data_IF_391144334679
#
_entry.id   IF_391144334679
#
_cell.length_a   1.000
_cell.length_b   1.000
_cell.length_c   1.000
_cell.angle_alpha   90.00
_cell.angle_beta   90.00
_cell.angle_gamma   90.00
#
_symmetry.space_group_name_H-M   'P 1'
#
loop_
_entity.id
_entity.type
_entity.pdbx_description
1 polymer ?
#
# COMPACT_ATOMS: atom_id res chain seq x y z
N UNK A 1 7.78 -27.39 -4.82
CA UNK A 1 7.76 -25.85 -4.55
C UNK A 1 8.23 -25.44 -3.37
N UNK A 2 9.30 -24.62 -2.97
CA UNK A 2 9.14 -23.75 -1.72
C UNK A 2 8.25 -23.44 -1.34
N UNK A 3 7.90 -22.95 -0.65
CA UNK A 3 6.25 -22.27 -0.15
C UNK A 3 7.08 -20.89 0.74
N UNK A 4 6.51 -19.67 0.86
CA UNK A 4 6.70 -19.04 2.23
C UNK A 4 5.92 -18.93 3.18
N UNK A 5 6.74 -19.13 4.14
CA UNK A 5 6.48 -19.19 5.43
C UNK A 5 5.61 -17.99 6.25
N UNK A 6 4.70 -17.41 6.58
CA UNK A 6 4.73 -16.39 7.14
C UNK A 6 4.70 -16.66 8.88
N UNK A 7 5.48 -16.41 9.62
CA UNK A 7 5.57 -16.57 10.92
C UNK A 7 4.68 -15.77 12.11
N UNK A 8 3.92 -15.17 11.59
CA UNK A 8 2.80 -14.38 12.38
C UNK A 8 1.36 -14.64 11.61
N UNK A 9 0.62 -15.23 12.07
CA UNK A 9 -0.81 -15.91 11.82
C UNK A 9 -1.50 -14.18 11.72
N UNK A 10 -1.37 -13.18 12.96
CA UNK A 10 -1.79 -12.02 13.10
C UNK A 10 -1.49 -11.42 11.54
N UNK A 11 -0.33 -10.91 11.50
CA UNK A 11 0.22 -10.26 9.90
C UNK A 11 -0.44 -10.75 8.82
N UNK A 12 -0.44 -12.01 8.95
CA UNK A 12 -1.48 -12.90 7.63
C UNK A 12 -2.63 -12.12 7.43
N UNK A 13 -3.43 -12.60 8.30
CA UNK A 13 -4.89 -11.53 7.85
C UNK A 13 -4.91 -10.37 8.32
N UNK A 14 -4.12 -9.55 8.64
CA UNK A 14 -4.16 -7.98 8.37
C UNK A 14 -3.53 -7.89 6.93
N UNK A 15 -2.80 -8.51 6.52
CA UNK A 15 -2.36 -7.84 4.83
C UNK A 15 -3.64 -8.28 4.08
N UNK A 16 -4.09 -9.71 4.27
CA UNK A 16 -5.52 -9.69 3.58
C UNK A 16 -6.71 -8.83 4.08
N UNK A 17 -6.53 -8.50 5.06
CA UNK A 17 -7.76 -7.24 5.17
C UNK A 17 -7.53 -6.25 4.54
N UNK A 18 -6.23 -5.82 4.35
CA UNK A 18 -5.39 -4.49 4.16
C UNK A 18 -5.89 -4.28 2.32
N UNK A 19 -5.39 -6.03 1.71
CA UNK A 19 -5.91 -5.88 0.26
C UNK A 19 -7.73 -6.09 0.24
N UNK A 20 -8.06 -6.51 1.07
CA UNK A 20 -9.40 -6.98 0.83
C UNK A 20 -10.49 -4.78 1.10
N UNK A 21 -9.70 -4.35 1.77
CA UNK A 21 -9.97 -3.13 2.16
C UNK A 21 -9.81 -2.13 1.20
N UNK A 22 -8.35 -2.13 0.57
CA UNK A 22 -8.17 -1.57 -0.96
C UNK A 22 -9.07 -2.20 -2.05
N UNK A 23 -9.05 -3.36 -2.61
CA UNK A 23 -10.13 -3.60 -3.13
C UNK A 23 -11.32 -2.95 -3.30
N UNK A 24 -12.45 -2.90 -2.18
CA UNK A 24 -13.49 -2.55 -1.60
C UNK A 24 -13.67 -1.01 -2.10
N UNK A 25 -12.51 -0.16 -1.53
CA UNK A 25 -12.42 0.69 -1.66
C UNK A 25 -12.48 1.81 -2.86
N UNK A 26 -11.24 1.02 -3.98
CA UNK A 26 -11.16 0.84 -5.53
C UNK A 26 -12.43 0.79 -6.25
N UNK A 27 -12.88 -0.53 -5.57
CA UNK A 27 -14.48 -0.90 -6.50
C UNK A 27 -15.45 0.20 -6.20
N UNK A 28 -15.92 0.42 -5.05
CA UNK A 28 -16.52 1.70 -4.93
C UNK A 28 -16.60 3.13 -5.71
N UNK A 29 -15.19 3.05 -5.36
CA UNK A 29 -14.30 4.72 -6.32
C UNK A 29 -14.93 4.38 -8.14
N UNK A 30 -14.57 3.27 -8.47
CA UNK A 30 -15.05 2.87 -9.79
C UNK A 30 -16.11 3.06 -10.03
N UNK A 31 -17.12 2.90 -9.56
CA UNK A 31 -19.07 2.71 -9.31
C UNK A 31 -19.21 4.26 -9.32
N UNK A 32 -18.52 5.08 -8.38
CA UNK A 32 -18.64 6.46 -8.25
C UNK A 32 -18.57 7.41 -9.32
N UNK A 33 -16.96 7.18 -9.90
CA UNK A 33 -16.18 8.30 -10.79
C UNK A 33 -16.73 7.65 -12.53
N UNK A 34 -16.86 6.51 -12.38
CA UNK A 34 -16.78 6.07 -13.95
C UNK A 34 -15.13 6.46 -14.16
N UNK A 35 -14.10 6.37 -13.54
CA UNK A 35 -12.97 6.51 -14.39
C UNK A 35 -11.70 4.56 -14.31
N UNK A 36 -12.12 4.52 -15.27
CA UNK A 36 -11.57 3.08 -16.36
C UNK A 36 -9.80 3.03 -15.72
N UNK A 37 -8.75 4.14 -15.26
CA UNK A 37 -7.62 4.41 -14.95
C UNK A 37 -8.02 3.71 -13.29
N UNK A 38 -9.15 3.46 -12.71
CA UNK A 38 -9.22 3.14 -11.17
C UNK A 38 -9.62 1.57 -11.34
N UNK A 39 -9.31 0.55 -12.50
CA UNK A 39 -8.93 -0.65 -12.83
C UNK A 39 -7.64 -0.73 -12.71
N UNK A 40 -6.52 -0.56 -12.86
CA UNK A 40 -5.12 -0.84 -12.07
C UNK A 40 -5.26 -1.43 -10.49
N UNK A 41 -5.37 -0.13 -9.93
CA UNK A 41 -5.39 -0.14 -8.10
C UNK A 41 -6.28 -1.15 -7.52
N UNK A 42 -7.51 -1.98 -8.87
CA UNK A 42 -8.19 -3.20 -8.16
C UNK A 42 -7.39 -4.39 -8.51
N UNK A 43 -6.76 -4.68 -9.56
CA UNK A 43 -6.47 -5.75 -10.34
C UNK A 43 -4.95 -5.94 -9.16
N UNK A 44 -3.89 -5.08 -9.02
CA UNK A 44 -2.64 -5.36 -8.67
C UNK A 44 -2.79 -5.91 -7.05
N UNK A 45 -4.10 -5.53 -6.29
CA UNK A 45 -4.46 -6.16 -5.26
C UNK A 45 -5.01 -7.34 -4.86
N UNK A 46 -5.66 -7.42 -6.01
CA UNK A 46 -5.88 -8.60 -6.20
C UNK A 46 -5.04 -10.10 -6.59
N UNK A 47 -4.54 -9.73 -7.32
CA UNK A 47 -3.23 -10.27 -7.46
C UNK A 47 -2.43 -10.65 -6.99
N UNK A 48 -2.04 -9.84 -5.60
CA UNK A 48 -1.36 -9.80 -4.70
C UNK A 48 -1.66 -10.71 -3.47
N UNK A 49 -3.62 -10.71 -3.63
CA UNK A 49 -4.09 -11.64 -2.62
C UNK A 49 -4.03 -13.06 -3.07
N UNK A 50 -3.82 -13.33 -4.15
CA UNK A 50 -3.77 -14.46 -4.87
C UNK A 50 -2.60 -15.23 -4.66
N UNK A 51 -1.12 -14.65 -4.61
CA UNK A 51 -0.03 -14.98 -4.58
C UNK A 51 0.28 -15.00 -2.90
N UNK A 52 -0.38 -14.23 -1.87
CA UNK A 52 -0.74 -14.70 -0.64
C UNK A 52 -1.18 -15.85 -0.08
N UNK A 53 -1.95 -16.26 -0.75
CA UNK A 53 -3.23 -17.70 -0.76
C UNK A 53 -1.93 -19.09 -0.84
N UNK A 54 -1.84 -18.45 -2.22
CA UNK A 54 -0.83 -19.67 -3.04
C UNK A 54 0.38 -19.89 -2.16
N UNK A 55 0.90 -19.04 -1.01
CA UNK A 55 2.06 -18.54 -0.27
C UNK A 55 3.20 -18.80 -1.46
N UNK A 56 3.14 -18.22 -2.15
CA UNK A 56 4.29 -17.76 -3.17
C UNK A 56 5.62 -17.80 -2.79
N UNK A 57 6.45 -18.66 -3.13
CA UNK A 57 8.24 -18.42 -2.50
C UNK A 57 8.44 -17.27 -2.22
N UNK A 58 8.75 -15.95 -3.61
CA UNK A 58 8.95 -14.48 -3.46
C UNK A 58 7.43 -13.93 -3.30
N UNK A 59 7.14 -13.73 -2.06
CA UNK A 59 5.94 -13.35 -1.40
C UNK A 59 6.41 -12.21 -0.87
N UNK A 60 7.37 -12.21 -0.13
CA UNK A 60 8.55 -11.43 0.69
C UNK A 60 8.85 -10.24 -0.32
N UNK A 61 9.53 -10.34 -1.52
CA UNK A 61 10.12 -9.35 -2.13
C UNK A 61 8.94 -8.62 -2.80
N UNK A 62 7.97 -9.28 -3.12
CA UNK A 62 6.90 -8.46 -4.02
C UNK A 62 5.88 -7.55 -3.49
N UNK A 63 5.94 -7.97 -2.03
CA UNK A 63 4.87 -7.48 -0.68
C UNK A 63 6.42 -6.44 -0.58
N UNK A 64 7.28 -6.09 -0.26
CA UNK A 64 8.44 -5.26 -0.68
C UNK A 64 8.51 -4.13 -1.44
N UNK A 65 8.52 -4.98 -2.69
CA UNK A 65 8.55 -3.78 -3.68
C UNK A 65 7.17 -2.95 -3.87
N UNK A 66 5.82 -3.57 -3.49
CA UNK A 66 4.30 -2.93 -3.54
C UNK A 66 4.35 -2.01 -2.25
N UNK A 67 4.75 -2.20 -0.95
CA UNK A 67 4.48 -1.48 -0.02
C UNK A 67 5.48 -0.49 -0.14
N UNK A 68 6.75 -0.40 -0.75
CA UNK A 68 7.79 0.80 -1.12
C UNK A 68 7.21 1.73 -2.07
N UNK A 69 6.48 1.16 -3.10
CA UNK A 69 6.11 1.80 -4.21
C UNK A 69 4.86 2.77 -3.33
N UNK A 70 3.86 2.01 -3.24
CA UNK A 70 2.35 2.22 -3.04
C UNK A 70 2.05 3.28 -1.80
N UNK A 71 3.21 2.65 -0.80
CA UNK A 71 2.49 3.39 0.66
C UNK A 71 3.88 3.99 1.41
N UNK A 72 4.49 3.91 0.67
CA UNK A 72 6.50 4.89 0.59
C UNK A 72 6.67 6.08 0.03
N UNK A 73 6.89 5.94 -1.06
CA UNK A 73 7.07 6.53 -2.28
C UNK A 73 6.00 7.23 -3.07
N UNK A 74 4.70 6.62 -3.44
CA UNK A 74 3.62 7.38 -3.12
C UNK A 74 2.95 8.76 -2.94
N UNK A 75 3.02 7.95 -0.89
CA UNK A 75 2.57 9.14 -0.32
C UNK A 75 3.47 10.16 0.02
N UNK A 76 5.08 9.55 0.07
CA UNK A 76 6.09 10.43 0.23
C UNK A 76 6.14 11.43 -1.15
N UNK A 77 5.94 11.17 -2.35
CA UNK A 77 5.92 12.39 -3.20
C UNK A 77 4.54 13.27 -3.18
N UNK A 78 3.36 12.52 -2.69
CA UNK A 78 2.36 13.72 -2.60
C UNK A 78 2.38 14.52 -1.65
N UNK A 79 3.18 14.09 -0.49
CA UNK A 79 3.68 15.25 0.76
C UNK A 79 4.64 16.28 0.51
N UNK A 80 5.85 15.95 -0.78
CA UNK A 80 6.71 16.53 -1.15
C UNK A 80 5.57 17.55 -2.23
N UNK A 81 5.18 16.95 -3.46
CA UNK A 81 4.62 17.96 -3.77
C UNK A 81 3.33 19.27 -3.71
N UNK A 82 2.66 18.64 -2.18
CA UNK A 82 2.11 19.64 -1.82
C UNK A 82 3.16 20.86 -1.12
N UNK A 83 3.63 20.37 -0.59
CA UNK A 83 4.52 21.05 -0.01
C UNK A 83 5.58 22.21 -0.67
N UNK A 84 6.23 21.75 -1.96
CA UNK A 84 6.04 22.56 -3.35
C UNK A 84 5.02 23.28 -3.88
N UNK A 85 4.15 23.16 -3.90
CA UNK A 85 2.81 23.75 -4.07
C UNK A 85 2.90 25.15 -2.93
N UNK A 86 2.25 24.55 -1.72
CA UNK A 86 2.37 26.12 -0.91
C UNK A 86 3.28 27.17 -0.84
N UNK A 87 4.48 26.03 -0.66
CA UNK A 87 5.63 27.09 -0.92
C UNK A 87 5.62 28.24 -1.99
N UNK A 88 5.47 27.76 -3.55
CA UNK A 88 4.88 28.51 -4.35
C UNK A 88 3.69 29.63 -4.28
N UNK A 89 3.14 29.58 -3.34
CA UNK A 89 2.26 30.81 -2.88
C UNK A 89 2.48 31.11 -1.55
N UNK A 90 3.66 31.31 -1.49
CA UNK A 90 4.19 32.03 0.01
C UNK A 90 3.63 31.23 1.44
N UNK A 91 3.30 29.96 1.45
CA UNK A 91 1.80 29.13 2.22
C UNK A 91 0.48 30.35 2.67
N UNK A 92 -0.13 31.24 1.85
CA UNK A 92 -1.14 31.66 1.77
C UNK A 92 -2.25 30.59 2.12
N UNK A 93 -2.52 30.15 1.68
CA UNK A 93 -3.38 28.99 1.81
C UNK A 93 -2.95 27.61 2.36
N UNK A 94 -2.05 27.79 3.03
CA UNK A 94 -1.53 26.50 4.20
C UNK A 94 -2.98 25.78 4.52
N UNK A 95 -3.20 24.61 4.77
CA UNK A 95 -4.28 23.85 5.24
C UNK A 95 -3.49 22.50 5.87
N UNK A 96 -3.42 21.96 7.14
CA UNK A 96 -2.62 21.24 7.35
C UNK A 96 -3.50 19.50 6.95
N UNK A 97 -4.98 20.17 7.06
CA UNK A 97 -5.75 18.56 6.61
C UNK A 97 -4.95 17.70 5.68
N UNK A 98 -4.89 18.65 4.43
CA UNK A 98 -4.37 18.30 3.44
C UNK A 98 -3.59 17.49 3.31
N UNK A 99 -2.40 17.47 4.17
CA UNK A 99 -1.25 16.58 4.48
C UNK A 99 -1.45 15.01 5.34
N UNK A 100 -3.00 15.12 6.12
CA UNK A 100 -3.33 14.34 7.07
C UNK A 100 -2.87 12.51 6.30
N UNK A 101 -3.75 12.52 4.98
CA UNK A 101 -4.02 11.26 4.71
C UNK A 101 -3.37 11.10 4.09
N UNK A 102 -1.71 11.43 3.30
CA UNK A 102 -0.85 11.02 3.21
C UNK A 102 0.30 10.70 4.22
N UNK A 103 0.29 12.07 4.68
CA UNK A 103 1.46 11.68 6.24
C UNK A 103 0.86 10.16 6.77
N UNK A 104 -0.36 9.16 6.93
CA UNK A 104 -0.96 8.06 7.80
C UNK A 104 -0.37 7.43 6.88
N UNK A 105 -0.95 7.85 5.41
CA UNK A 105 -0.29 6.26 4.54
C UNK A 105 1.09 6.16 4.31
N UNK A 106 1.80 7.13 4.51
CA UNK A 106 3.59 6.92 4.88
C UNK A 106 3.64 5.73 5.63
N UNK A 107 3.24 6.84 7.30
CA UNK A 107 3.48 5.53 8.49
C UNK A 107 2.89 4.48 8.07
N UNK A 108 1.69 3.73 7.64
CA UNK A 108 1.43 2.67 7.44
C UNK A 108 2.05 1.89 7.03
N UNK A 109 2.66 2.58 5.87
CA UNK A 109 3.58 1.70 4.93
C UNK A 109 4.99 1.60 5.40
N UNK A 110 5.59 2.37 5.94
CA UNK A 110 6.96 1.93 6.87
C UNK A 110 6.55 0.71 8.16
N UNK A 111 5.11 0.62 8.53
CA UNK A 111 4.99 -0.39 9.93
C UNK A 111 4.66 -1.50 8.83
N UNK A 112 4.11 -1.49 7.82
CA UNK A 112 3.69 -2.77 6.78
C UNK A 112 5.40 -3.43 6.50
N UNK A 113 6.29 -2.40 5.97
CA UNK A 113 7.42 -3.01 5.22
C UNK A 113 8.36 -3.23 7.15
N UNK A 114 8.30 -2.98 7.49
CA UNK A 114 8.81 -3.44 8.89
C UNK A 114 8.34 -5.05 9.51
N UNK A 115 7.03 -4.97 9.26
CA UNK A 115 6.19 -6.31 9.45
C UNK A 115 6.67 -7.79 8.47
N UNK A 116 6.92 -7.08 7.10
CA UNK A 116 6.99 -7.95 5.80
C UNK A 116 8.69 -8.44 6.29
N UNK A 117 9.11 -7.95 6.50
CA UNK A 117 11.00 -7.75 6.42
C UNK A 117 10.88 -8.97 7.78
N UNK A 118 10.32 -8.66 8.89
CA UNK A 118 10.45 -9.55 10.44
C UNK A 118 9.43 -10.80 9.94
N UNK A 119 8.12 -10.57 9.81
CA UNK A 119 7.47 -12.30 9.67
C UNK A 119 7.33 -12.74 8.32
N UNK A 120 7.62 -12.35 7.68
CA UNK A 120 7.71 -13.74 6.12
C UNK A 120 8.75 -14.02 5.99
N UNK A 121 9.19 -15.47 5.75
CA UNK A 121 10.71 -15.95 5.39
C UNK A 121 10.37 -16.53 4.45
N UNK A 122 10.95 -16.94 3.60
CA UNK A 122 11.82 -17.58 2.25
C UNK A 122 11.99 -18.92 2.56
N UNK A 123 11.57 -19.70 2.29
CA UNK A 123 12.22 -21.16 2.80
C UNK A 123 13.42 -21.31 1.66
N UNK A 124 14.03 -21.17 2.16
CA UNK A 124 15.91 -21.54 1.54
C UNK A 124 15.96 -22.96 0.97
#
# INVERSE_FOLDING_TARGET
MKKAKFNSTAFYYVLIVLFVALIIYNTYVLFTSLDYFIVVPIIIPLFLLVLIFVKYTKIKLILKIWTMIFLIIAPGMQLIGKLLKDASYDYQYFDINIYITPLLMFIVGVLILYFIIKTVDNEN
#
